data_IF_451646820785
#
_entry.id   IF_451646820785
#
_cell.length_a   1.000
_cell.length_b   1.000
_cell.length_c   1.000
_cell.angle_alpha   90.00
_cell.angle_beta   90.00
_cell.angle_gamma   90.00
#
_symmetry.space_group_name_H-M   'P 1'
#
loop_
_entity.id
_entity.type
_entity.pdbx_description
1 polymer ?
#
# COMPACT_ATOMS: atom_id res chain seq x y z
N UNK A 1 -13.98 14.31 -4.76
CA UNK A 1 -12.73 13.41 -5.20
C UNK A 1 -12.61 12.34 -4.19
N UNK A 2 -12.81 11.30 -4.89
CA UNK A 2 -12.71 10.23 -3.73
C UNK A 2 -11.38 9.81 -3.39
N UNK A 3 -11.11 9.61 -2.08
CA UNK A 3 -9.86 9.21 -1.82
C UNK A 3 -8.85 8.14 -2.31
N UNK A 4 -7.66 8.51 -2.15
CA UNK A 4 -6.84 7.60 -3.19
C UNK A 4 -6.88 6.26 -2.23
N UNK A 5 -7.01 6.15 -1.20
CA UNK A 5 -7.14 4.67 -0.19
C UNK A 5 -8.60 4.10 -0.23
N UNK A 6 -9.57 4.91 -1.00
CA UNK A 6 -10.90 4.15 -1.13
C UNK A 6 -10.50 3.33 -2.49
N UNK A 7 -10.40 4.22 -3.42
CA UNK A 7 -9.82 3.52 -4.69
C UNK A 7 -8.87 1.98 -4.81
N UNK A 8 -7.54 2.08 -4.04
CA UNK A 8 -6.73 1.32 -3.65
C UNK A 8 -7.49 -0.02 -2.73
N UNK A 9 -8.18 0.41 -1.92
CA UNK A 9 -9.57 -0.89 -1.09
C UNK A 9 -9.95 -1.66 -2.27
N UNK A 10 -11.04 -0.85 -3.22
CA UNK A 10 -11.89 -1.25 -4.63
C UNK A 10 -10.59 -2.03 -5.12
N UNK A 11 -9.38 -1.62 -5.36
CA UNK A 11 -8.66 -2.32 -6.33
C UNK A 11 -8.03 -3.94 -5.64
N UNK A 12 -8.11 -4.01 -4.41
CA UNK A 12 -7.85 -4.87 -3.34
C UNK A 12 -8.92 -5.89 -3.49
N UNK A 13 -10.07 -5.39 -3.07
CA UNK A 13 -11.02 -6.44 -3.55
C UNK A 13 -11.35 -6.94 -4.68
N UNK A 14 -11.06 -6.14 -5.93
CA UNK A 14 -11.06 -6.80 -7.57
C UNK A 14 -10.38 -7.58 -7.32
N UNK A 15 -9.19 -7.39 -7.48
CA UNK A 15 -8.08 -8.41 -7.40
C UNK A 15 -8.00 -9.56 -6.40
N UNK A 16 -8.70 -9.74 -4.94
CA UNK A 16 -8.72 -10.58 -4.24
C UNK A 16 -9.78 -11.53 -4.64
N UNK A 17 -11.01 -11.14 -5.17
CA UNK A 17 -12.52 -11.36 -6.08
C UNK A 17 -11.33 -12.53 -7.60
N UNK A 18 -11.01 -12.22 -8.01
CA UNK A 18 -10.37 -12.64 -9.04
C UNK A 18 -9.65 -13.98 -8.58
N UNK A 19 -8.56 -13.54 -8.05
CA UNK A 19 -7.94 -14.74 -7.43
C UNK A 19 -8.80 -16.07 -6.54
N UNK A 20 -9.94 -15.59 -5.94
CA UNK A 20 -10.52 -16.37 -5.58
C UNK A 20 -11.24 -17.14 -6.62
N UNK A 21 -12.03 -16.43 -7.46
CA UNK A 21 -12.44 -17.20 -8.54
C UNK A 21 -11.72 -18.30 -9.68
N UNK A 22 -10.16 -17.70 -9.44
CA UNK A 22 -9.01 -19.05 -9.54
C UNK A 22 -9.14 -20.23 -8.82
N UNK A 23 -9.29 -20.08 -7.71
CA UNK A 23 -8.94 -21.06 -6.25
C UNK A 23 -10.49 -21.87 -6.87
N UNK A 24 -11.69 -21.21 -6.98
CA UNK A 24 -12.83 -22.09 -6.85
C UNK A 24 -12.75 -22.83 -8.24
N UNK A 25 -12.39 -21.93 -9.61
CA UNK A 25 -12.44 -22.98 -10.66
C UNK A 25 -11.11 -24.23 -10.59
N UNK A 26 -10.01 -24.02 -9.59
CA UNK A 26 -8.88 -25.28 -9.17
C UNK A 26 -9.91 -26.42 -8.59
N UNK A 27 -10.55 -26.04 -7.88
CA UNK A 27 -11.32 -27.33 -6.78
C UNK A 27 -12.35 -28.00 -7.60
N UNK A 28 -12.91 -27.35 -8.99
CA UNK A 28 -13.99 -27.58 -10.19
C UNK A 28 -13.14 -28.39 -10.72
N UNK A 29 -11.83 -27.84 -11.41
CA UNK A 29 -11.68 -28.39 -12.35
C UNK A 29 -9.35 -28.26 -12.40
N UNK A 30 -8.94 -28.66 -12.83
CA UNK A 30 -7.51 -27.62 -13.44
C UNK A 30 -7.43 -27.13 -13.98
N UNK A 31 -6.34 -25.92 -13.27
CA UNK A 31 -6.20 -25.07 -14.20
C UNK A 31 -4.85 -25.27 -15.17
N UNK A 32 -5.61 -24.47 -16.50
CA UNK A 32 -4.02 -24.28 -17.08
C UNK A 32 -3.21 -23.51 -16.35
N UNK A 33 -1.94 -23.56 -17.47
CA UNK A 33 -0.54 -22.72 -16.88
C UNK A 33 -0.82 -21.00 -16.93
N UNK A 34 -1.68 -20.33 -18.01
CA UNK A 34 -1.85 -19.21 -17.71
C UNK A 34 -2.73 -18.92 -16.72
N UNK A 35 -3.77 -19.83 -16.42
CA UNK A 35 -4.52 -19.28 -14.91
C UNK A 35 -3.33 -19.72 -13.57
N UNK A 36 -2.92 -20.70 -13.82
CA UNK A 36 -1.42 -20.56 -12.54
C UNK A 36 -1.02 -19.59 -12.70
N UNK A 37 0.19 -19.10 -13.68
CA UNK A 37 0.55 -17.56 -13.55
C UNK A 37 -0.39 -16.00 -13.56
N UNK A 38 -1.46 -16.37 -13.95
CA UNK A 38 -2.30 -15.16 -13.13
C UNK A 38 -2.80 -15.25 -11.85
N UNK A 39 -2.64 -16.23 -11.01
CA UNK A 39 -2.53 -16.66 -9.87
C UNK A 39 -1.52 -15.44 -9.26
N UNK A 40 -0.20 -15.95 -9.56
CA UNK A 40 0.90 -15.19 -9.35
C UNK A 40 1.18 -14.18 -9.92
N UNK A 41 0.43 -13.59 -10.95
CA UNK A 41 0.75 -11.73 -11.27
C UNK A 41 -0.28 -11.10 -10.18
N UNK A 42 -1.95 -11.70 -10.42
CA UNK A 42 -2.43 -11.42 -9.10
C UNK A 42 -1.71 -11.20 -7.49
N UNK A 43 -1.45 -12.29 -7.22
CA UNK A 43 -0.40 -12.65 -5.66
C UNK A 43 0.54 -11.10 -5.70
N UNK A 44 1.44 -10.81 -6.53
CA UNK A 44 1.93 -9.66 -6.69
C UNK A 44 1.71 -8.64 -6.50
N UNK A 45 0.56 -7.92 -7.69
CA UNK A 45 -0.45 -7.31 -7.62
C UNK A 45 -0.58 -6.61 -6.03
N UNK A 46 -1.38 -7.78 -5.81
CA UNK A 46 -2.11 -7.84 -4.45
C UNK A 46 -0.82 -7.12 -3.49
N UNK A 47 0.19 -7.75 -3.52
CA UNK A 47 1.05 -7.23 -2.68
C UNK A 47 1.69 -5.97 -2.31
N UNK A 48 1.41 -5.33 -4.16
CA UNK A 48 2.74 -4.07 -4.54
C UNK A 48 0.99 -2.88 -3.47
N UNK A 49 -0.51 -3.03 -4.35
CA UNK A 49 -1.44 -2.15 -3.75
C UNK A 49 -1.75 -2.36 -1.99
N UNK A 50 -1.77 -3.50 -1.62
CA UNK A 50 -1.71 -3.51 0.07
C UNK A 50 -0.37 -2.94 0.59
N UNK A 51 0.55 -2.72 -0.08
CA UNK A 51 1.42 -1.54 0.13
C UNK A 51 1.84 -0.26 0.80
N UNK A 52 1.22 0.36 -0.89
CA UNK A 52 0.64 1.20 -0.90
C UNK A 52 -0.40 2.08 -0.35
N UNK A 53 -1.36 1.42 -0.09
CA UNK A 53 -3.17 1.43 0.67
C UNK A 53 -2.73 2.12 2.04
N UNK A 54 -1.49 0.86 2.48
CA UNK A 54 -0.67 1.15 4.00
C UNK A 54 -0.25 2.58 4.28
N UNK A 55 0.99 2.54 3.34
CA UNK A 55 1.74 4.08 3.20
C UNK A 55 0.14 5.18 3.04
N UNK A 56 -0.57 4.98 2.44
CA UNK A 56 -1.59 6.20 1.96
C UNK A 56 -2.30 6.69 3.51
N UNK A 57 -2.65 5.56 4.04
CA UNK A 57 -2.95 5.18 5.58
C UNK A 57 -2.19 6.28 6.37
N UNK A 58 -0.69 5.60 6.25
CA UNK A 58 -0.30 6.23 7.47
C UNK A 58 0.30 7.66 7.46
N UNK A 59 -0.01 8.22 5.71
CA UNK A 59 0.56 9.65 5.56
C UNK A 59 -0.55 10.12 5.88
N UNK A 60 -2.36 9.71 5.48
CA UNK A 60 -3.29 10.79 6.25
C UNK A 60 -3.49 10.96 7.81
N UNK A 61 -2.50 9.95 8.64
CA UNK A 61 -2.77 9.72 9.86
C UNK A 61 -1.79 10.53 10.66
N UNK A 62 -0.82 10.52 9.89
CA UNK A 62 0.26 11.18 10.27
C UNK A 62 0.24 13.00 10.08
N UNK A 63 -0.04 13.86 11.31
CA UNK A 63 0.08 15.54 11.31
C UNK A 63 1.45 15.55 11.19
N UNK A 64 1.73 15.97 9.45
CA UNK A 64 3.52 16.36 9.48
C UNK A 64 3.72 17.17 10.81
N UNK A 65 4.24 16.69 11.97
CA UNK A 65 5.00 17.39 12.69
C UNK A 65 6.14 17.95 11.85
N UNK A 66 6.48 19.20 12.04
CA UNK A 66 7.28 19.78 11.85
C UNK A 66 8.97 19.74 12.52
N UNK A 67 9.57 18.78 12.18
CA UNK A 67 11.04 18.75 12.86
C UNK A 67 11.48 19.85 12.97
N UNK A 68 11.07 20.64 14.15
CA UNK A 68 11.89 21.46 14.87
C UNK A 68 12.92 21.52 14.86
N UNK A 69 13.73 21.75 14.02
CA UNK A 69 15.65 22.11 14.45
C UNK A 69 15.94 22.76 15.06
N UNK A 70 16.87 22.26 16.40
CA UNK A 70 16.95 23.41 17.06
C UNK A 70 18.28 24.21 16.91
N UNK A 71 17.76 25.43 16.20
CA UNK A 71 18.28 26.74 15.94
C UNK A 71 19.83 26.60 16.71
N UNK A 72 21.24 26.03 16.14
CA UNK A 72 22.33 25.92 16.43
C UNK A 72 22.98 27.59 16.31
N UNK A 73 22.56 28.58 17.29
CA UNK A 73 22.84 29.61 17.35
C UNK A 73 22.90 30.04 18.81
N UNK A 74 23.82 29.36 19.25
CA UNK A 74 24.66 30.01 20.98
C UNK A 74 25.77 30.21 20.35
N UNK A 75 26.10 30.94 20.16
CA UNK A 75 27.53 31.74 20.67
C UNK A 75 27.60 33.00 20.56
N UNK A 76 28.44 33.83 21.62
CA UNK A 76 28.82 35.41 22.10
C UNK A 76 27.63 35.78 22.38
N UNK A 77 27.42 35.88 23.52
CA UNK A 77 27.23 36.86 24.41
C UNK A 77 27.78 36.52 26.12
N UNK A 78 29.44 36.79 25.98
CA UNK A 78 30.17 36.62 27.08
C UNK A 78 31.54 36.97 27.47
N UNK A 79 31.49 38.50 26.68
CA UNK A 79 32.84 39.22 26.62
C UNK A 79 32.12 40.69 27.28
N UNK A 80 32.43 40.98 28.89
CA UNK A 80 32.47 42.15 29.46
C UNK A 80 33.00 41.91 30.19
#
# INVERSE_FOLDING_TARGET
>A
MEKTSDQLMNRIHSLSNERLNLYRKAGESRLDQKQIQHIHDLTGQLAVTWDEYRRELASEQTPRRPVAFPNANVKQQQAA
#
